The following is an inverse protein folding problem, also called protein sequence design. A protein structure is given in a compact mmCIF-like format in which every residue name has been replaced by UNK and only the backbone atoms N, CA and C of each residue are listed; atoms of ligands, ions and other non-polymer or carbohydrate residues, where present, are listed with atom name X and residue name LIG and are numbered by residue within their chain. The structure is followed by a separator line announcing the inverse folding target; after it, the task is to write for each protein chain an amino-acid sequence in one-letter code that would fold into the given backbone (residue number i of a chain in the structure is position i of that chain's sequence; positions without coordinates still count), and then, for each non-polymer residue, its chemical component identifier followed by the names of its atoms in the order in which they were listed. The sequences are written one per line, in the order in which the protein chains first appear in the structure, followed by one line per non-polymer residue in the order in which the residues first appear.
data_IF_144454952305
#
_entry.id   IF_144454952305
#
_cell.length_a   1.000
_cell.length_b   1.000
_cell.length_c   1.000
_cell.angle_alpha   90.00
_cell.angle_beta   90.00
_cell.angle_gamma   90.00
#
_symmetry.space_group_name_H-M   'P 1'
#
loop_
_entity.id
_entity.type
_entity.pdbx_description
1 polymer ?
#
# COMPACT_ATOMS: atom_id res chain seq x y z
N UNK A 1 -22.68 -4.55 -13.60
CA UNK A 1 -21.22 -5.38 -13.74
C UNK A 1 -20.67 -4.60 -15.07
N UNK A 2 -19.80 -4.34 -15.25
CA UNK A 2 -18.62 -2.91 -15.96
C UNK A 2 -18.87 -4.26 -17.99
N UNK A 3 -18.98 -2.88 -18.49
CA UNK A 3 -18.78 -3.96 -20.18
C UNK A 3 -17.18 -4.19 -20.75
N UNK A 4 -16.06 -3.29 -19.85
CA UNK A 4 -14.68 -3.59 -20.23
C UNK A 4 -14.04 -3.76 -18.84
N UNK A 5 -13.37 -4.58 -19.31
CA UNK A 5 -11.97 -4.92 -18.20
C UNK A 5 -10.73 -4.09 -18.33
N UNK A 6 -10.91 -3.03 -18.51
CA UNK A 6 -10.10 -1.84 -18.43
C UNK A 6 -9.66 -1.73 -16.89
N UNK A 7 -8.27 -0.82 -16.54
CA UNK A 7 -7.75 -1.05 -14.96
C UNK A 7 -8.71 -0.09 -14.57
N UNK A 8 -10.09 0.86 -14.78
CA UNK A 8 -10.62 1.84 -14.87
C UNK A 8 -11.53 0.86 -14.04
N UNK A 9 -12.72 0.22 -14.61
CA UNK A 9 -13.38 -0.52 -14.86
C UNK A 9 -13.10 -1.51 -13.61
N UNK A 10 -12.35 -2.17 -13.30
CA UNK A 10 -11.68 -2.57 -12.37
C UNK A 10 -11.66 -2.51 -10.58
N UNK A 11 -11.01 -1.16 -11.19
CA UNK A 11 -10.83 -0.34 -9.71
C UNK A 11 -12.21 0.25 -8.93
N UNK A 12 -13.27 0.49 -10.18
CA UNK A 12 -14.56 1.02 -9.76
C UNK A 12 -15.18 0.21 -8.97
N UNK A 13 -15.51 -1.21 -9.56
CA UNK A 13 -16.01 -2.52 -9.43
C UNK A 13 -15.29 -2.78 -7.90
N UNK A 14 -14.13 -2.47 -7.49
CA UNK A 14 -13.52 -3.01 -6.49
C UNK A 14 -13.73 -2.13 -5.56
N UNK A 15 -13.99 -0.72 -5.24
CA UNK A 15 -14.17 0.26 -4.55
C UNK A 15 -15.56 0.18 -4.26
N UNK A 16 -16.70 0.10 -5.26
CA UNK A 16 -18.30 -0.23 -4.69
C UNK A 16 -18.05 -1.40 -4.37
N UNK A 17 -17.12 -2.28 -4.31
CA UNK A 17 -17.37 -3.75 -3.22
C UNK A 17 -17.00 -3.69 -2.03
N UNK A 18 -16.02 -2.98 -1.97
CA UNK A 18 -15.63 -2.76 -1.02
C UNK A 18 -17.04 -1.61 0.10
N UNK A 19 -17.22 -0.79 -0.56
CA UNK A 19 -18.13 0.49 0.12
C UNK A 19 -19.32 -0.52 0.22
N UNK A 20 -19.90 -1.01 -0.26
CA UNK A 20 -21.29 -2.56 -0.26
C UNK A 20 -21.19 -3.51 0.82
N UNK A 21 -19.88 -3.53 1.07
CA UNK A 21 -19.27 -4.54 2.74
C UNK A 21 -18.74 -4.05 4.06
N UNK A 22 -19.35 -2.58 3.47
CA UNK A 22 -18.81 -1.23 4.55
C UNK A 22 -17.50 -2.09 5.29
N UNK A 23 -16.27 -2.28 4.29
CA UNK A 23 -14.71 -2.40 4.58
C UNK A 23 -14.24 -1.10 4.65
N UNK A 24 -13.61 -0.22 5.17
CA UNK A 24 -12.84 0.57 5.27
C UNK A 24 -11.65 0.21 4.24
N UNK A 25 -11.48 1.11 3.33
CA UNK A 25 -10.74 0.79 2.15
C UNK A 25 -9.29 1.68 2.56
N UNK A 26 -9.20 2.14 3.75
CA UNK A 26 -7.85 2.81 4.63
C UNK A 26 -7.43 1.14 5.58
N UNK A 27 -7.58 0.30 5.86
CA UNK A 27 -7.57 -0.43 5.92
C UNK A 27 -6.20 -1.74 4.75
N UNK A 28 -6.64 -1.40 3.70
CA UNK A 28 -5.40 -2.07 2.83
C UNK A 28 -4.04 -1.94 3.21
N UNK A 29 -3.48 -3.23 3.35
CA UNK A 29 -2.01 -2.61 2.89
C UNK A 29 -1.36 -3.70 2.25
N UNK A 30 -1.84 -4.17 1.13
CA UNK A 30 -1.22 -5.19 -0.17
C UNK A 30 -2.47 -5.48 -0.80
N UNK A 31 -2.17 -5.41 -2.11
CA UNK A 31 -3.00 -5.71 -3.77
C UNK A 31 -1.85 -6.44 -4.84
N UNK A 32 -2.76 -7.98 -4.92
CA UNK A 32 -1.31 -8.90 -5.54
C UNK A 32 -2.46 -9.16 -6.88
N UNK A 33 -2.24 -9.09 -7.72
CA UNK A 33 -2.59 -9.42 -9.53
C UNK A 33 -1.74 -9.82 -9.84
N UNK A 34 -2.57 -10.44 -11.28
CA UNK A 34 -1.48 -11.37 -12.14
C UNK A 34 -0.56 -10.41 -13.21
N UNK A 35 -0.82 -9.29 -13.14
CA UNK A 35 0.27 -8.18 -13.63
C UNK A 35 0.19 -8.18 -15.14
N UNK A 36 -1.30 -8.25 -15.28
CA UNK A 36 -2.24 -7.55 -16.81
C UNK A 36 -2.15 -6.39 -17.18
N UNK A 37 -1.72 -6.19 -18.37
CA UNK A 37 -1.90 -4.64 -18.40
C UNK A 37 -2.66 -3.06 -17.80
N UNK A 38 -3.58 -4.31 -17.65
CA UNK A 38 -5.20 -3.33 -16.95
C UNK A 38 -4.99 -3.10 -15.66
N UNK A 39 -3.96 -3.87 -15.20
CA UNK A 39 -4.11 -4.22 -13.30
C UNK A 39 -3.10 -3.20 -13.12
N UNK A 40 -1.64 -3.52 -13.90
CA UNK A 40 -0.35 -2.62 -13.29
C UNK A 40 0.37 -1.54 -14.23
N UNK A 41 -0.63 -1.10 -15.39
CA UNK A 41 -0.41 0.14 -15.81
C UNK A 41 -0.11 1.53 -15.19
N UNK A 42 0.74 2.29 -15.47
CA UNK A 42 0.90 3.41 -15.11
C UNK A 42 0.27 4.81 -14.57
N UNK A 43 -0.48 4.78 -15.34
CA UNK A 43 -1.35 5.80 -15.28
C UNK A 43 -2.65 4.99 -15.28
N UNK A 44 -3.56 4.15 -15.85
CA UNK A 44 -4.74 3.65 -15.82
C UNK A 44 -4.69 2.28 -15.60
N UNK A 45 -3.68 1.57 -14.81
CA UNK A 45 -3.83 0.39 -14.23
C UNK A 45 -4.72 0.37 -12.51
N UNK A 46 -5.57 -0.94 -12.58
CA UNK A 46 -6.57 -0.86 -11.32
C UNK A 46 -5.71 -0.61 -10.06
N UNK A 47 -4.67 -1.47 -10.27
CA UNK A 47 -3.53 -1.22 -8.69
C UNK A 47 -3.19 0.69 -8.47
N UNK A 48 -2.80 0.93 -9.49
CA UNK A 48 -2.55 2.35 -9.77
C UNK A 48 -3.72 3.30 -9.11
N UNK A 49 -4.81 2.96 -9.49
CA UNK A 49 -5.98 3.76 -8.95
C UNK A 49 -6.65 3.33 -7.91
N UNK A 50 -6.48 2.12 -7.54
CA UNK A 50 -6.96 2.00 -6.20
C UNK A 50 -5.80 2.37 -5.32
N UNK A 51 -4.61 2.20 -5.19
CA UNK A 51 -3.09 2.93 -4.66
C UNK A 51 -3.62 4.82 -4.51
N UNK A 52 -3.47 5.24 -5.46
CA UNK A 52 -4.26 6.55 -5.31
C UNK A 52 -5.59 7.13 -4.63
N UNK A 53 -6.50 6.42 -4.80
CA UNK A 53 -7.85 6.16 -3.93
C UNK A 53 -7.18 6.18 -2.61
N UNK A 54 -6.58 5.23 -1.97
CA UNK A 54 -6.11 4.98 -0.56
C UNK A 54 -5.46 5.83 -0.25
N UNK A 55 -3.94 6.52 -0.71
CA UNK A 55 -3.33 7.83 -0.42
C UNK A 55 -4.33 9.00 -0.44
N UNK A 56 -5.05 9.45 -1.16
CA UNK A 56 -6.32 10.41 -0.96
C UNK A 56 -6.55 10.64 0.63
N UNK A 57 -7.00 9.59 1.07
CA UNK A 57 -7.71 9.16 2.02
C UNK A 57 -6.21 9.73 3.39
N UNK A 58 -5.08 8.81 3.02
CA UNK A 58 -4.30 9.26 4.48
C UNK A 58 -3.14 10.37 3.68
N UNK A 59 -3.35 11.60 3.98
CA UNK A 59 -2.77 12.85 3.98
C UNK A 59 -1.46 12.76 4.39
N UNK A 60 -1.00 11.89 5.29
CA UNK A 60 0.29 12.03 6.53
C UNK A 60 1.39 11.31 6.16
N UNK A 61 1.39 10.32 5.38
CA UNK A 61 2.25 9.29 4.88
C UNK A 61 2.59 9.48 3.58
N UNK A 62 3.23 10.41 2.71
CA UNK A 62 3.22 10.88 1.37
C UNK A 62 5.00 11.23 2.16
N UNK A 63 5.47 9.77 1.82
CA UNK A 63 7.14 9.46 1.43
C UNK A 63 7.18 9.61 -0.42
N UNK A 64 8.24 10.00 -0.62
CA UNK A 64 8.46 9.99 -2.07
C UNK A 64 9.19 8.22 -2.19
N UNK A 65 8.83 7.67 -1.31
CA UNK A 65 10.05 6.32 -0.97
C UNK A 65 8.47 5.29 -1.13
N UNK A 66 8.14 4.64 -2.60
CA UNK A 66 7.14 3.85 -2.86
C UNK A 66 8.00 2.57 -2.53
N UNK A 67 7.80 1.90 -1.41
CA UNK A 67 8.45 0.48 -0.99
C UNK A 67 7.85 -0.18 -1.43
N UNK A 68 8.23 -0.80 -3.02
CA UNK A 68 7.97 -2.56 -3.10
C UNK A 68 8.09 -3.28 -2.04
N UNK A 69 6.94 -3.27 -1.46
CA UNK A 69 7.19 -4.76 -0.90
C UNK A 69 7.07 -6.10 -1.32
N UNK A 70 8.21 -6.83 -0.88
CA UNK A 70 8.42 -8.16 -1.55
C UNK A 70 7.90 -9.14 -0.37
N UNK A 71 7.38 -10.18 -0.56
CA UNK A 71 7.08 -11.31 -0.14
C UNK A 71 7.49 -11.52 1.13
N UNK A 72 8.68 -11.49 1.36
CA UNK A 72 9.54 -11.81 2.30
C UNK A 72 9.33 -10.75 3.75
N UNK A 73 8.73 -9.43 3.21
CA UNK A 73 8.67 -8.39 3.91
C UNK A 73 6.69 -8.58 4.26
N UNK A 74 6.45 -9.15 4.20
CA UNK A 74 4.59 -8.77 4.26
C UNK A 74 4.26 -9.38 5.72
N UNK A 75 4.84 -10.23 6.16
CA UNK A 75 4.73 -10.58 7.48
C UNK A 75 5.03 -9.48 8.82
N UNK A 76 6.03 -9.14 8.76
CA UNK A 76 6.33 -7.92 9.16
C UNK A 76 6.17 -6.95 9.33
N UNK A 77 5.05 -6.52 7.94
CA UNK A 77 4.81 -5.29 7.83
C UNK A 77 2.55 -5.59 8.46
N UNK A 78 2.42 -6.76 7.94
CA UNK A 78 1.09 -7.14 8.79
C UNK A 78 0.95 -6.84 10.15
N UNK A 79 2.25 -7.61 10.69
CA UNK A 79 2.54 -7.63 12.18
C UNK A 79 2.63 -5.60 12.80
N UNK A 80 3.25 -5.34 11.90
CA UNK A 80 3.33 -3.91 12.47
C UNK A 80 2.10 -3.50 12.48
N UNK A 81 1.25 -3.52 11.21
CA UNK A 81 -0.43 -2.85 11.42
C UNK A 81 -1.29 -3.12 12.57
N UNK A 82 -1.25 -4.72 12.84
CA UNK A 82 -2.04 -5.42 13.33
C UNK A 82 -1.79 -5.39 15.26
N UNK A 83 -0.36 -4.96 15.44
CA UNK A 83 0.22 -4.79 16.48
C UNK A 83 0.44 -2.99 17.21
N UNK A 84 0.47 -3.43 18.25
CA UNK A 84 0.78 -1.91 19.05
C UNK A 84 2.18 -1.64 18.89
N UNK A 85 3.08 -1.63 17.81
CA UNK A 85 4.20 -1.27 17.75
C UNK A 85 5.03 -0.07 18.59
N UNK A 86 5.84 0.46 18.93
CA UNK A 86 6.30 1.33 19.81
C UNK A 86 7.35 1.34 19.41
N UNK A 87 8.17 1.95 18.51
CA UNK A 87 9.57 1.60 18.40
C UNK A 87 10.66 2.73 19.20
N UNK A 88 11.56 1.66 19.57
CA UNK A 88 12.10 1.78 20.75
C UNK A 88 13.41 2.67 19.79
N UNK A 89 13.29 4.02 19.43
CA UNK A 89 13.72 4.80 18.47
C UNK A 89 15.01 5.60 19.23
N UNK A 90 14.68 5.88 20.94
CA UNK A 90 16.17 6.49 21.60
C UNK A 90 16.96 4.56 22.22
N UNK A 91 16.86 3.61 22.21
CA UNK A 91 17.72 2.67 22.17
C UNK A 91 18.32 2.34 20.80
N UNK A 92 17.69 1.91 19.67
CA UNK A 92 18.57 2.44 18.18
C UNK A 92 19.20 3.41 18.14
N UNK A 93 18.98 4.26 18.49
CA UNK A 93 20.01 5.42 18.27
C UNK A 93 21.20 5.46 18.92
N UNK A 94 21.10 4.63 20.53
CA UNK A 94 22.43 4.38 21.05
C UNK A 94 23.14 3.60 20.25
N UNK A 95 22.76 2.56 19.77
CA UNK A 95 23.37 1.93 18.99
C UNK A 95 24.28 1.55 17.89
N UNK A 96 23.69 2.66 17.37
CA UNK A 96 24.35 3.41 16.31
C UNK A 96 25.65 4.95 15.98
N UNK A 97 26.67 4.12 16.55
CA UNK A 97 27.88 4.91 16.41
C UNK A 97 28.07 4.96 14.65
N UNK A 98 28.13 6.28 14.79
CA UNK A 98 28.35 6.61 13.10
C UNK A 98 30.29 6.51 12.70
N UNK A 99 30.27 5.56 11.81
CA UNK A 99 31.51 5.66 11.62
C UNK A 99 31.71 6.84 10.52
N UNK A 100 32.59 8.49 11.46
CA UNK A 100 32.72 9.20 10.58
C UNK A 100 33.27 8.83 8.93
N UNK A 101 32.91 9.04 7.79
CA UNK A 101 33.18 8.99 6.87
C UNK A 101 34.58 9.88 6.54
N UNK A 102 36.17 9.50 6.40
CA UNK A 102 36.91 10.00 6.41
C UNK A 102 36.96 11.04 4.48
#
# INVERSE_FOLDING_TARGET
MPETTKGEDIANVFMEHFEERGIDISKIFAVTTDGAPAMVGRNKGAVTLIEKQIFSHMKSVLSPSRSRLTTDHSEACVQLKVTKYDPQIMELSKGKQGQGSH
#
